data_IF_052064346360
#
_entry.id   IF_052064346360
#
_cell.length_a   1.000
_cell.length_b   1.000
_cell.length_c   1.000
_cell.angle_alpha   90.00
_cell.angle_beta   90.00
_cell.angle_gamma   90.00
#
_symmetry.space_group_name_H-M   'P 1'
#
loop_
_entity.id
_entity.type
_entity.pdbx_description
1 polymer ?
#
# COMPACT_ATOMS: atom_id res chain seq x y z
N UNK A 1 32.00 28.27 36.90
CA UNK A 1 30.86 27.87 36.21
C UNK A 1 30.52 28.79 34.95
N UNK A 2 32.20 28.37 33.99
CA UNK A 2 32.06 28.42 32.69
C UNK A 2 31.86 26.87 31.97
N UNK A 3 31.81 26.19 32.19
CA UNK A 3 32.09 24.86 31.33
C UNK A 3 30.08 24.22 31.15
N UNK A 4 29.58 24.68 31.66
CA UNK A 4 28.68 24.49 31.36
C UNK A 4 27.72 24.96 30.54
N UNK A 5 28.04 25.73 30.26
CA UNK A 5 27.45 26.62 29.67
C UNK A 5 27.57 26.40 28.12
N UNK A 6 28.89 25.63 27.65
CA UNK A 6 29.43 25.37 26.18
C UNK A 6 29.01 24.17 26.02
N UNK A 7 28.33 23.06 27.14
CA UNK A 7 27.49 21.98 26.90
C UNK A 7 26.26 22.33 26.54
N UNK A 8 25.66 22.96 27.09
CA UNK A 8 24.10 23.48 26.73
C UNK A 8 23.88 23.94 24.92
N UNK A 9 24.89 24.44 24.92
CA UNK A 9 25.15 25.22 23.17
C UNK A 9 25.56 23.68 22.24
N UNK A 10 26.27 23.11 22.49
CA UNK A 10 26.05 21.36 21.61
C UNK A 10 25.44 20.36 21.66
N UNK A 11 24.54 20.72 22.88
CA UNK A 11 23.13 19.54 22.99
C UNK A 11 22.04 20.62 22.39
N UNK A 12 22.38 21.96 22.06
CA UNK A 12 21.14 22.57 21.55
C UNK A 12 20.96 22.75 19.80
N UNK A 13 22.59 22.28 19.24
CA UNK A 13 22.88 22.33 17.27
C UNK A 13 22.58 21.00 17.41
N UNK A 14 22.49 20.06 18.04
CA UNK A 14 22.91 18.41 17.35
C UNK A 14 20.93 18.05 17.57
N UNK A 15 20.41 18.55 18.44
CA UNK A 15 19.12 18.18 18.04
C UNK A 15 18.37 18.89 16.80
N UNK A 16 18.33 20.07 16.97
CA UNK A 16 17.67 21.16 16.08
C UNK A 16 18.10 20.02 14.29
N UNK A 17 19.35 19.51 14.18
CA UNK A 17 19.63 19.00 12.91
C UNK A 17 18.86 17.66 13.15
N UNK A 18 18.55 16.74 13.85
CA UNK A 18 18.31 15.42 13.48
C UNK A 18 16.16 14.92 14.13
N UNK A 19 15.88 15.97 14.60
CA UNK A 19 14.35 16.18 14.58
C UNK A 19 14.03 16.49 13.37
N UNK A 20 14.62 17.32 12.27
CA UNK A 20 14.14 17.72 11.11
C UNK A 20 14.10 16.06 10.10
N UNK A 21 15.65 15.77 9.97
CA UNK A 21 15.68 14.65 9.18
C UNK A 21 14.28 13.48 9.55
N UNK A 22 14.41 13.16 11.02
CA UNK A 22 13.33 12.51 11.16
C UNK A 22 11.53 12.60 10.07
N UNK A 23 11.30 13.73 10.68
CA UNK A 23 10.42 13.83 9.47
C UNK A 23 10.14 13.91 7.91
N UNK A 24 11.24 13.76 7.53
CA UNK A 24 11.13 13.79 6.03
C UNK A 24 11.73 12.36 5.91
N UNK A 25 11.81 11.29 6.26
CA UNK A 25 12.15 9.71 6.55
C UNK A 25 10.90 8.71 6.14
N UNK A 26 9.63 9.63 6.82
CA UNK A 26 8.42 8.90 6.75
C UNK A 26 8.26 8.92 5.21
N UNK A 27 7.85 7.60 4.50
CA UNK A 27 7.55 7.51 3.21
C UNK A 27 6.52 8.02 2.59
N UNK A 28 6.24 8.60 1.20
CA UNK A 28 5.31 9.50 0.85
C UNK A 28 3.67 8.26 0.46
N UNK A 29 2.86 8.95 0.56
CA UNK A 29 1.79 7.84 -0.15
C UNK A 29 1.68 7.21 -1.42
N UNK A 30 2.47 8.19 -2.23
CA UNK A 30 2.96 7.99 -3.98
C UNK A 30 3.99 6.79 -4.03
N UNK A 31 4.77 6.77 -2.83
CA UNK A 31 5.88 6.23 -2.74
C UNK A 31 5.49 4.31 -2.28
N UNK A 32 4.26 4.44 -1.39
CA UNK A 32 3.65 3.29 -0.89
C UNK A 32 2.62 2.66 -2.09
N UNK A 33 2.06 3.51 -2.81
CA UNK A 33 1.12 3.39 -4.25
C UNK A 33 1.98 2.24 -4.94
N UNK A 34 3.11 3.04 -5.19
CA UNK A 34 4.02 2.35 -6.05
C UNK A 34 4.59 1.00 -5.09
N UNK A 35 4.83 0.95 -4.40
CA UNK A 35 5.36 -0.70 -3.37
C UNK A 35 4.25 -1.36 -3.66
N UNK A 36 2.78 -1.21 -2.82
CA UNK A 36 1.90 -1.99 -2.52
C UNK A 36 1.50 -2.20 -4.35
N UNK A 37 1.26 -1.98 -5.15
CA UNK A 37 0.92 -2.33 -6.51
C UNK A 37 1.65 -3.02 -7.24
N UNK A 38 3.26 -3.09 -6.86
CA UNK A 38 4.14 -4.20 -7.28
C UNK A 38 3.85 -5.94 -6.16
N UNK A 39 3.76 -5.52 -4.85
CA UNK A 39 3.63 -6.51 -4.23
C UNK A 39 2.33 -7.23 -4.66
N UNK A 40 1.24 -6.64 -4.95
CA UNK A 40 -0.22 -6.82 -5.19
C UNK A 40 -0.17 -7.31 -7.38
N UNK A 41 0.89 -7.06 -7.36
CA UNK A 41 0.88 -7.86 -9.28
C UNK A 41 1.76 -9.07 -9.12
N UNK A 42 2.52 -9.22 -7.50
CA UNK A 42 3.00 -10.34 -7.43
C UNK A 42 2.06 -11.25 -6.62
N UNK A 43 1.74 -11.05 -5.86
CA UNK A 43 0.36 -11.84 -5.65
C UNK A 43 -0.72 -12.30 -6.21
N UNK A 44 -1.03 -11.60 -7.57
CA UNK A 44 -2.37 -11.86 -8.36
C UNK A 44 -1.32 -12.77 -9.35
N UNK A 45 -0.18 -12.38 -9.66
CA UNK A 45 0.31 -13.22 -11.01
C UNK A 45 0.90 -14.90 -10.07
N UNK A 46 1.54 -14.76 -8.63
CA UNK A 46 1.88 -16.19 -8.29
C UNK A 46 0.68 -17.01 -7.76
N UNK A 47 -0.10 -16.32 -6.89
CA UNK A 47 -1.91 -17.15 -6.12
C UNK A 47 -3.01 -16.80 -7.14
N UNK A 48 -3.27 -16.21 -7.87
CA UNK A 48 -4.58 -16.11 -8.73
C UNK A 48 -4.61 -16.23 -10.11
N UNK A 49 -3.19 -16.03 -11.01
CA UNK A 49 -3.09 -16.08 -12.15
C UNK A 49 -2.75 -17.49 -12.93
N UNK A 50 -1.98 -18.17 -11.85
CA UNK A 50 -1.38 -19.59 -12.15
C UNK A 50 -2.66 -20.73 -11.85
N UNK A 51 -3.54 -20.28 -10.88
CA UNK A 51 -4.79 -20.88 -10.26
C UNK A 51 -6.10 -20.57 -11.84
N UNK A 52 -5.75 -19.60 -12.38
CA UNK A 52 -6.60 -19.28 -13.65
C UNK A 52 -7.22 -20.95 -14.63
N UNK A 53 -7.76 -20.71 -15.21
CA UNK A 53 -7.66 -21.89 -16.22
C UNK A 53 -7.02 -21.45 -17.49
N UNK A 54 -5.93 -22.21 -17.80
CA UNK A 54 -5.24 -22.18 -19.39
C UNK A 54 -5.63 -21.18 -20.26
N UNK A 55 -6.61 -21.50 -20.52
CA UNK A 55 -7.35 -20.11 -21.48
C UNK A 55 -7.24 -19.02 -21.29
N UNK A 56 -7.02 -18.29 -20.29
CA UNK A 56 -7.23 -17.57 -19.11
C UNK A 56 -5.72 -16.95 -18.84
N UNK A 57 -4.83 -17.85 -18.49
CA UNK A 57 -3.82 -17.37 -17.68
C UNK A 57 -3.22 -16.59 -18.67
N UNK A 58 -2.87 -16.42 -19.89
CA UNK A 58 -2.05 -15.23 -20.40
C UNK A 58 -2.65 -13.51 -20.29
N UNK A 59 -3.99 -13.67 -20.63
CA UNK A 59 -4.94 -12.94 -20.24
C UNK A 59 -4.83 -12.23 -19.10
N UNK A 60 -4.81 -13.11 -18.00
CA UNK A 60 -4.50 -12.40 -16.31
C UNK A 60 -3.02 -12.39 -16.21
N UNK A 61 -2.48 -12.84 -16.64
CA UNK A 61 -0.72 -12.17 -16.39
C UNK A 61 -0.54 -10.71 -17.24
N UNK A 62 -1.14 -10.75 -18.58
CA UNK A 62 -0.81 -9.68 -18.99
C UNK A 62 -1.81 -8.43 -18.62
N UNK A 63 -3.03 -8.57 -17.82
CA UNK A 63 -3.80 -7.46 -17.05
C UNK A 63 -2.85 -6.62 -15.77
N UNK A 64 -2.41 -7.92 -14.96
CA UNK A 64 -1.82 -7.92 -13.76
C UNK A 64 -0.60 -7.30 -14.15
N UNK A 65 0.37 -7.27 -15.16
CA UNK A 65 1.73 -7.02 -15.98
C UNK A 65 1.68 -5.11 -16.61
N UNK A 66 0.70 -5.04 -17.16
CA UNK A 66 0.55 -4.04 -18.06
C UNK A 66 -0.29 -2.67 -17.33
N UNK A 67 -0.85 -2.79 -16.46
CA UNK A 67 -1.63 -1.88 -15.88
C UNK A 67 -1.53 -1.26 -14.52
N UNK A 68 -0.17 -0.88 -14.36
CA UNK A 68 0.09 -0.53 -13.39
C UNK A 68 -0.64 0.89 -12.52
N UNK A 69 -0.90 1.47 -14.08
CA UNK A 69 -2.15 2.93 -13.38
C UNK A 69 -3.43 2.59 -12.92
N UNK A 70 -3.83 1.45 -13.24
CA UNK A 70 -5.09 0.97 -12.71
C UNK A 70 -5.19 0.06 -11.20
N UNK A 71 -4.04 -0.41 -11.22
CA UNK A 71 -3.56 -1.09 -9.64
C UNK A 71 -3.68 0.14 -8.95
N UNK A 72 -2.54 0.89 -9.27
CA UNK A 72 -2.14 2.43 -8.61
C UNK A 72 -3.53 2.88 -8.25
N UNK A 73 -4.16 2.74 -8.95
CA UNK A 73 -5.53 3.68 -9.08
C UNK A 73 -6.46 3.09 -7.68
N UNK A 74 -6.45 1.47 -7.79
CA UNK A 74 -7.11 0.85 -6.83
C UNK A 74 -6.26 0.88 -5.43
N UNK A 75 -4.91 0.85 -5.32
CA UNK A 75 -4.42 0.97 -4.15
C UNK A 75 -4.71 2.14 -3.31
N UNK A 76 -4.62 3.38 -4.56
CA UNK A 76 -4.79 4.19 -4.06
C UNK A 76 -6.12 4.95 -3.16
N UNK A 77 -7.43 4.42 -3.93
CA UNK A 77 -8.65 4.26 -3.75
C UNK A 77 -8.65 3.84 -2.25
N UNK A 78 -8.47 2.66 -2.07
CA UNK A 78 -8.37 1.40 -0.48
C UNK A 78 -7.24 1.74 0.44
N UNK A 79 -6.37 2.67 0.09
CA UNK A 79 -5.47 3.03 1.09
C UNK A 79 -5.93 4.12 1.56
N UNK A 80 -5.54 4.42 3.00
CA UNK A 80 -5.75 5.33 4.27
C UNK A 80 -4.31 5.56 4.77
N UNK A 81 -4.10 6.52 4.49
CA UNK A 81 -2.37 6.44 5.13
C UNK A 81 -2.67 7.67 6.57
N UNK A 82 -2.26 6.91 8.08
CA UNK A 82 -2.54 7.70 9.17
C UNK A 82 -0.90 7.83 9.63
N UNK A 83 -0.19 9.58 9.65
CA UNK A 83 0.75 10.00 9.83
C UNK A 83 0.98 10.01 11.23
N UNK A 84 2.32 9.10 11.96
CA UNK A 84 2.70 9.59 12.88
C UNK A 84 4.13 10.36 12.95
N UNK A 85 4.32 10.96 12.22
CA UNK A 85 5.81 12.41 12.51
C UNK A 85 6.93 10.68 12.34
N UNK A 86 7.08 9.95 13.12
CA UNK A 86 8.44 9.35 12.98
C UNK A 86 7.94 7.90 12.09
N UNK A 87 6.51 7.65 12.12
CA UNK A 87 6.11 6.38 11.03
C UNK A 87 5.08 6.68 10.53
N UNK A 88 4.50 6.00 9.43
CA UNK A 88 3.51 6.24 8.40
C UNK A 88 2.65 4.63 9.08
N UNK A 89 1.35 4.71 8.99
CA UNK A 89 0.38 3.31 8.91
C UNK A 89 -0.33 3.62 7.81
N UNK A 90 0.08 2.60 7.08
CA UNK A 90 -0.87 2.43 5.94
C UNK A 90 -1.88 1.26 5.83
N UNK A 91 -3.49 1.60 5.81
CA UNK A 91 -4.56 0.72 6.00
C UNK A 91 -5.33 0.38 4.31
N UNK A 92 -4.56 -1.11 4.03
CA UNK A 92 -5.02 -0.91 2.64
C UNK A 92 -6.78 -1.93 2.95
N UNK A 93 -7.89 -1.30 2.06
CA UNK A 93 -8.98 -2.76 1.96
C UNK A 93 -9.95 -2.87 1.05
N UNK A 94 -8.44 -4.28 0.25
CA UNK A 94 -9.26 -4.54 -0.69
C UNK A 94 -10.04 -4.92 -1.09
N UNK A 95 -11.50 -4.87 -1.41
CA UNK A 95 -12.85 -5.48 -1.95
C UNK A 95 -12.75 -5.96 -3.22
N UNK A 96 -12.64 -7.03 -3.37
CA UNK A 96 -13.01 -6.99 -5.03
C UNK A 96 -14.16 -6.30 -5.70
N UNK A 97 -15.17 -6.11 -4.99
CA UNK A 97 -16.37 -5.61 -5.81
C UNK A 97 -15.98 -4.15 -5.90
N UNK A 98 -15.21 -3.62 -4.92
CA UNK A 98 -14.94 -2.10 -5.28
C UNK A 98 -14.04 -1.69 -6.06
N UNK A 99 -12.92 -2.52 -6.29
CA UNK A 99 -12.23 -3.16 -7.72
C UNK A 99 -12.87 -3.21 -9.17
N UNK A 100 -14.16 -3.98 -9.39
CA UNK A 100 -14.81 -4.06 -10.17
C UNK A 100 -15.48 -3.10 -10.44
N UNK A 101 -16.18 -1.90 -9.36
CA UNK A 101 -16.81 -0.64 -10.11
C UNK A 101 -15.50 0.13 -10.76
N UNK A 102 -13.93 0.26 -10.40
CA UNK A 102 -13.11 0.63 -11.18
C UNK A 102 -12.78 0.22 -12.08
N UNK A 103 -13.05 -0.52 -13.00
CA UNK A 103 -13.19 -1.90 -14.27
C UNK A 103 -14.26 -1.74 -15.06
N UNK A 104 -15.00 -1.96 -14.51
CA UNK A 104 -16.50 -2.27 -15.37
C UNK A 104 -17.12 0.06 -15.25
N UNK A 105 -17.21 0.09 -16.80
CA UNK A 105 -18.17 1.45 -16.90
C UNK A 105 -19.45 1.24 -16.56
N UNK A 106 -20.06 2.49 -15.78
CA UNK A 106 -20.93 2.91 -14.71
C UNK A 106 -22.23 2.31 -15.37
N UNK A 107 -22.42 1.61 -16.77
CA UNK A 107 -23.65 1.32 -17.23
C UNK A 107 -23.69 -0.44 -17.45
N UNK A 108 -22.78 -0.94 -17.07
CA UNK A 108 -22.75 -2.44 -17.45
C UNK A 108 -22.88 -3.45 -16.45
N UNK A 109 -24.26 -3.92 -15.86
CA UNK A 109 -24.68 -4.39 -14.86
C UNK A 109 -24.14 -5.76 -15.17
N UNK A 110 -23.27 -6.59 -14.78
CA UNK A 110 -22.68 -7.89 -15.07
C UNK A 110 -23.63 -8.73 -13.71
N UNK A 111 -24.60 -9.61 -13.49
CA UNK A 111 -24.45 -10.37 -13.01
C UNK A 111 -23.71 -11.69 -13.12
N UNK A 112 -22.59 -11.35 -12.26
CA UNK A 112 -22.24 -12.40 -11.55
C UNK A 112 -22.84 -13.41 -10.54
N UNK A 113 -22.43 -14.71 -10.61
CA UNK A 113 -22.92 -15.54 -10.04
C UNK A 113 -22.52 -15.52 -8.50
N UNK A 114 -23.47 -15.75 -7.71
CA UNK A 114 -23.30 -16.15 -5.76
C UNK A 114 -22.07 -15.57 -5.25
N UNK A 115 -21.86 -14.32 -5.01
CA UNK A 115 -20.69 -13.18 -4.60
C UNK A 115 -20.41 -13.89 -2.79
N UNK A 116 -20.99 -14.82 -2.91
CA UNK A 116 -20.35 -15.31 -1.46
C UNK A 116 -19.63 -16.20 -1.29
N UNK A 117 -18.60 -15.59 -0.83
CA UNK A 117 -16.95 -15.84 -1.17
C UNK A 117 -16.37 -15.50 -1.05
N UNK A 118 -16.13 -14.38 -1.72
CA UNK A 118 -15.50 -13.09 -2.76
C UNK A 118 -14.78 -12.66 -1.47
N UNK A 119 -13.60 -12.86 -0.59
CA UNK A 119 -13.02 -12.63 0.52
C UNK A 119 -12.58 -10.97 0.21
N UNK A 120 -12.58 -10.40 1.33
CA UNK A 120 -12.19 -8.96 1.87
C UNK A 120 -10.50 -9.19 2.56
N UNK A 121 -9.44 -8.26 1.72
CA UNK A 121 -8.59 -8.79 2.22
C UNK A 121 -8.38 -6.41 3.00
N UNK A 122 -7.68 -7.23 4.23
CA UNK A 122 -7.19 -6.03 4.94
C UNK A 122 -5.93 -6.15 5.31
N UNK A 123 -5.24 -5.23 4.56
CA UNK A 123 -3.54 -5.18 4.76
C UNK A 123 -3.19 -4.26 5.49
N UNK A 124 -2.45 -3.91 6.60
CA UNK A 124 -1.78 -3.02 7.29
C UNK A 124 -0.12 -3.26 7.25
N UNK A 125 0.33 -1.68 6.66
CA UNK A 125 1.95 -1.67 6.12
C UNK A 125 2.65 -0.26 7.21
N UNK A 126 3.63 -0.45 7.78
CA UNK A 126 4.48 0.31 8.49
C UNK A 126 5.28 0.88 7.24
N UNK A 127 5.29 2.48 7.32
CA UNK A 127 6.22 2.83 6.58
C UNK A 127 7.16 3.77 7.84
N UNK A 128 7.67 3.36 7.46
CA UNK A 128 9.34 3.61 8.89
C UNK A 128 10.66 3.71 7.84
N UNK A 129 11.10 5.51 7.91
CA UNK A 129 12.71 5.01 7.20
C UNK A 129 12.86 4.62 5.65
N UNK A 130 11.62 5.62 5.03
CA UNK A 130 11.69 5.19 3.48
C UNK A 130 11.61 3.79 3.15
N UNK A 131 11.17 2.68 4.36
CA UNK A 131 10.31 1.23 4.15
C UNK A 131 9.84 1.14 4.58
N UNK A 132 8.72 0.07 3.94
CA UNK A 132 7.90 -0.30 4.28
C UNK A 132 7.68 -2.09 4.64
N UNK A 133 6.96 -2.25 5.80
CA UNK A 133 6.63 -3.39 6.26
C UNK A 133 5.26 -3.83 6.64
N UNK A 134 4.89 -4.63 5.69
CA UNK A 134 3.58 -5.51 5.74
C UNK A 134 3.59 -6.37 6.82
N UNK A 135 2.71 -6.15 7.49
CA UNK A 135 2.90 -7.51 8.66
C UNK A 135 1.38 -7.86 8.94
N UNK A 136 0.34 -7.34 8.64
CA UNK A 136 -1.33 -7.82 8.82
C UNK A 136 -1.83 -8.26 7.52
N UNK A 137 -1.87 -8.98 7.30
CA UNK A 137 -2.98 -9.73 5.56
C UNK A 137 -3.78 -10.74 6.13
N UNK A 138 -5.35 -10.04 6.81
CA UNK A 138 -6.17 -10.47 7.43
C UNK A 138 -7.46 -10.78 5.95
N UNK A 139 -7.59 -12.27 5.76
CA UNK A 139 -9.11 -12.11 5.14
C UNK A 139 -10.62 -12.13 5.76
N UNK A 140 -10.76 -11.35 5.55
CA UNK A 140 -12.83 -11.36 5.90
C UNK A 140 -13.35 -11.56 4.99
N UNK A 141 -14.48 -12.81 5.59
CA UNK A 141 -15.42 -13.35 4.52
C UNK A 141 -16.75 -13.03 4.65
#
# INVERSE_FOLDING_TARGET
MKGIKTIAALLGVGFVGGAIALLFTNPSQDAYETYATKQLQSQLDENMCQDAPAFLEGVCSSMVGNNDALLKTLVKSSTTRRNYYVLSVYETDLDPMAALDHLLPGNLSLSIGNTQGVPTYHLETIGIFGRFFTYEAERTN
#
